data_IF_493581046855
#
_entry.id   IF_493581046855
#
_cell.length_a   1.000
_cell.length_b   1.000
_cell.length_c   1.000
_cell.angle_alpha   90.00
_cell.angle_beta   90.00
_cell.angle_gamma   90.00
#
_symmetry.space_group_name_H-M   'P 1'
#
loop_
_entity.id
_entity.type
_entity.pdbx_description
1 polymer ?
#
# COMPACT_ATOMS: atom_id res chain seq x y z
N UNK A 1 -24.41 -28.96 4.37
CA UNK A 1 -24.80 -27.85 3.34
C UNK A 1 -23.10 -27.07 3.10
N UNK A 2 -23.09 -27.50 1.93
CA UNK A 2 -21.68 -26.75 1.62
C UNK A 2 -21.53 -25.56 0.45
N UNK A 3 -20.89 -25.00 1.61
CA UNK A 3 -21.24 -23.57 0.94
C UNK A 3 -19.43 -23.34 0.66
N UNK A 4 -19.60 -23.06 -0.98
CA UNK A 4 -18.25 -22.40 -1.49
C UNK A 4 -18.57 -20.99 -1.95
N UNK A 5 -17.62 -20.50 -1.25
CA UNK A 5 -17.48 -19.07 -1.31
C UNK A 5 -16.18 -19.01 -2.04
N UNK A 6 -16.30 -17.93 -2.92
CA UNK A 6 -14.92 -16.97 -3.87
C UNK A 6 -14.72 -16.90 -2.81
N UNK A 7 -12.69 -16.55 -3.37
CA UNK A 7 -12.02 -16.27 -2.31
C UNK A 7 -11.49 -15.06 -1.71
N UNK A 8 -11.31 -15.21 -0.53
CA UNK A 8 -11.69 -14.12 0.54
C UNK A 8 -11.07 -12.91 -0.21
N UNK A 9 -11.56 -12.12 -0.26
CA UNK A 9 -11.42 -10.79 -0.93
C UNK A 9 -11.62 -9.49 0.25
N UNK A 10 -10.70 -8.53 0.82
CA UNK A 10 -11.10 -7.62 1.82
C UNK A 10 -10.63 -7.70 3.16
N UNK A 11 -10.09 -9.13 3.55
CA UNK A 11 -9.67 -8.87 4.66
C UNK A 11 -8.30 -10.31 4.86
N UNK A 12 -7.49 -10.09 5.91
CA UNK A 12 -6.35 -10.82 6.23
C UNK A 12 -6.53 -11.45 7.11
N UNK A 13 -6.33 -13.16 7.29
CA UNK A 13 -5.76 -13.39 8.68
C UNK A 13 -4.49 -13.86 8.90
N UNK A 14 -4.02 -13.46 10.26
CA UNK A 14 -2.27 -13.51 11.04
C UNK A 14 -2.52 -14.41 11.76
N UNK A 15 -1.64 -15.45 11.53
CA UNK A 15 -1.53 -16.10 13.00
C UNK A 15 0.06 -16.00 13.91
N UNK A 16 0.37 -15.91 14.73
CA UNK A 16 1.37 -15.32 15.55
C UNK A 16 1.73 -16.06 16.62
N UNK A 17 2.68 -17.31 16.05
CA UNK A 17 3.02 -18.25 16.97
C UNK A 17 3.94 -17.77 18.51
N UNK A 18 4.07 -19.01 19.42
CA UNK A 18 4.52 -18.68 20.63
C UNK A 18 5.93 -17.54 20.58
N UNK A 19 6.69 -17.21 19.82
CA UNK A 19 7.77 -16.40 19.39
C UNK A 19 7.45 -15.34 18.73
N UNK A 20 6.76 -15.35 18.38
CA UNK A 20 6.26 -14.19 16.98
C UNK A 20 6.04 -12.78 17.57
N UNK A 21 6.46 -11.39 17.15
CA UNK A 21 6.21 -10.80 17.89
C UNK A 21 6.10 -9.89 16.75
N UNK A 22 4.89 -9.38 16.32
CA UNK A 22 4.39 -8.30 15.15
C UNK A 22 3.76 -6.96 15.82
N UNK A 23 4.55 -5.55 14.79
CA UNK A 23 4.52 -4.26 15.05
C UNK A 23 3.26 -3.91 14.19
N UNK A 24 1.69 -3.75 14.32
CA UNK A 24 0.56 -3.43 13.54
C UNK A 24 0.90 -1.86 13.74
N UNK A 25 0.45 -0.85 12.27
CA UNK A 25 0.63 0.27 12.27
C UNK A 25 -0.71 0.90 12.10
N UNK A 26 -1.42 0.16 11.63
CA UNK A 26 -3.45 0.40 11.53
C UNK A 26 -3.82 -0.08 12.22
N UNK A 27 -3.93 0.02 13.97
CA UNK A 27 -4.52 -1.55 14.44
C UNK A 27 -6.26 -1.15 14.63
N UNK A 28 -6.20 -0.49 13.96
CA UNK A 28 -7.94 -0.16 13.72
C UNK A 28 -8.89 -0.72 12.42
N UNK A 29 -7.89 -1.23 12.06
CA UNK A 29 -8.32 -2.22 10.72
C UNK A 29 -8.45 -3.58 11.34
N UNK A 30 -7.69 -3.88 12.50
CA UNK A 30 -8.05 -4.82 13.10
C UNK A 30 -9.40 -5.62 13.52
N UNK A 31 -9.78 -5.90 12.73
CA UNK A 31 -11.29 -6.18 12.78
C UNK A 31 -12.20 -7.51 14.01
N UNK A 32 -10.87 -8.37 14.08
CA UNK A 32 -11.11 -9.58 15.33
C UNK A 32 -9.73 -9.93 15.98
N UNK A 33 -10.18 -10.32 16.93
CA UNK A 33 -8.56 -10.58 17.49
C UNK A 33 -8.64 -11.79 18.73
N UNK A 34 -8.08 -12.91 18.40
CA UNK A 34 -7.72 -14.32 19.34
C UNK A 34 -6.65 -14.80 20.30
N UNK A 35 -6.83 -14.25 21.08
CA UNK A 35 -5.49 -14.23 22.19
C UNK A 35 -5.53 -13.77 23.64
N UNK A 36 -4.68 -13.82 24.39
CA UNK A 36 -4.89 -13.18 25.67
C UNK A 36 -4.42 -11.57 25.44
N UNK A 37 -5.45 -11.21 26.54
CA UNK A 37 -5.15 -9.08 26.61
C UNK A 37 -3.89 -8.87 26.93
N UNK A 38 -3.56 -9.32 27.25
CA UNK A 38 -1.57 -9.39 27.93
C UNK A 38 -1.19 -9.40 26.37
N UNK A 39 -1.45 -10.04 25.30
CA UNK A 39 -0.56 -10.30 24.20
C UNK A 39 -0.81 -9.27 23.22
N UNK A 40 -1.44 -7.76 23.42
CA UNK A 40 -1.58 -6.44 22.78
C UNK A 40 -1.49 -5.55 23.56
N UNK A 41 -0.56 -4.75 22.98
CA UNK A 41 -0.15 -3.35 23.81
C UNK A 41 0.09 -2.27 22.67
N UNK A 42 -1.19 -1.62 23.23
CA UNK A 42 -0.93 -0.38 21.82
C UNK A 42 -0.47 0.89 22.47
N UNK A 43 0.48 1.69 21.86
CA UNK A 43 1.29 2.38 21.91
C UNK A 43 1.49 3.94 21.16
N UNK A 44 1.78 5.06 21.16
CA UNK A 44 1.80 6.27 20.55
C UNK A 44 3.21 6.14 19.82
N UNK A 45 3.18 5.97 18.57
CA UNK A 45 5.13 6.54 17.81
C UNK A 45 4.81 7.65 17.97
N UNK A 46 6.21 7.87 18.21
CA UNK A 46 7.00 9.39 17.73
C UNK A 46 7.94 8.90 16.64
N UNK A 47 6.47 9.31 15.62
CA UNK A 47 7.33 9.10 14.38
C UNK A 47 7.88 10.63 14.23
N UNK A 48 8.90 10.86 13.09
CA UNK A 48 9.80 12.36 13.29
C UNK A 48 8.37 13.57 12.44
N UNK A 49 8.68 14.82 13.48
CA UNK A 49 8.30 16.32 13.64
C UNK A 49 7.21 15.98 12.49
N UNK A 50 7.31 15.67 11.13
CA UNK A 50 6.54 15.76 10.33
C UNK A 50 4.79 15.47 10.45
N UNK A 51 4.91 13.69 10.58
CA UNK A 51 3.94 12.89 11.49
C UNK A 51 3.13 13.90 12.60
N UNK A 52 3.56 14.47 13.64
CA UNK A 52 3.41 14.91 15.08
C UNK A 52 1.85 15.31 14.94
N UNK A 53 1.51 16.21 13.45
CA UNK A 53 0.09 16.60 14.18
C UNK A 53 -0.79 15.10 14.03
N UNK A 54 -0.88 13.50 13.68
CA UNK A 54 -1.84 12.54 14.10
C UNK A 54 -0.77 11.65 14.55
N UNK A 55 -1.85 11.94 15.92
CA UNK A 55 -0.89 10.71 17.08
C UNK A 55 -1.13 8.95 16.09
N UNK A 56 -0.31 8.75 15.70
CA UNK A 56 0.01 7.50 15.42
C UNK A 56 -0.25 6.47 16.31
N UNK A 57 -1.01 5.39 16.44
CA UNK A 57 -0.89 4.27 17.37
C UNK A 57 -0.36 2.95 16.61
N UNK A 58 0.37 2.70 17.41
CA UNK A 58 0.82 1.11 16.94
C UNK A 58 0.08 0.24 18.31
N UNK A 59 -0.04 -1.32 17.59
CA UNK A 59 -0.24 -2.39 18.53
C UNK A 59 0.74 -3.11 18.39
N UNK A 60 1.74 -3.82 19.13
CA UNK A 60 2.75 -4.94 19.62
C UNK A 60 1.64 -5.77 19.87
N UNK A 61 1.62 -7.15 19.43
CA UNK A 61 0.86 -8.35 19.06
C UNK A 61 1.89 -8.85 19.33
N UNK A 62 1.79 -9.90 20.23
CA UNK A 62 2.41 -11.48 20.85
C UNK A 62 1.79 -12.53 20.81
N UNK A 63 2.51 -13.70 19.90
CA UNK A 63 1.44 -15.16 20.39
C UNK A 63 2.27 -16.05 21.29
N UNK A 64 0.96 -16.92 21.20
CA UNK A 64 0.27 -17.30 20.56
C UNK A 64 -1.36 -16.55 20.57
N UNK A 65 -1.28 -16.14 19.21
CA UNK A 65 -2.31 -15.61 19.29
C UNK A 65 -2.76 -15.12 17.77
N UNK A 66 -4.29 -14.99 17.20
CA UNK A 66 -4.51 -14.67 15.91
C UNK A 66 -5.01 -13.25 16.16
N UNK A 67 -5.45 -13.05 14.38
CA UNK A 67 -6.18 -11.46 14.31
C UNK A 67 -6.53 -11.69 12.68
N UNK A 68 -7.53 -11.05 12.50
CA UNK A 68 -8.13 -10.43 11.01
C UNK A 68 -7.81 -8.69 11.21
N UNK A 69 -7.57 -8.44 9.83
CA UNK A 69 -7.42 -7.11 10.00
C UNK A 69 -8.33 -7.17 8.16
N UNK A 70 -8.90 -6.13 8.14
CA UNK A 70 -9.62 -5.84 7.01
C UNK A 70 -8.89 -5.07 6.62
N UNK A 71 -8.99 -4.86 4.70
CA UNK A 71 -8.18 -4.38 4.20
C UNK A 71 -9.37 -3.57 3.26
N UNK A 72 -9.15 -2.09 2.77
CA UNK A 72 -10.27 -1.36 1.83
C UNK A 72 -10.12 -2.05 0.54
N UNK A 73 -10.98 -1.66 0.21
CA UNK A 73 -11.63 -2.13 -1.09
C UNK A 73 -10.94 -2.16 -2.37
N UNK A 74 -10.25 -3.22 -2.90
CA UNK A 74 -9.44 -3.58 -4.32
C UNK A 74 -7.83 -3.15 -3.60
N UNK A 75 -7.56 -3.19 -1.90
CA UNK A 75 -6.52 -3.81 -1.71
C UNK A 75 -6.16 -4.59 -1.30
N UNK A 76 -4.75 -5.21 -1.66
CA UNK A 76 -4.12 -6.17 -0.92
C UNK A 76 -3.15 -6.32 -0.18
N UNK A 77 -2.44 -7.35 0.87
CA UNK A 77 -1.51 -6.94 1.90
C UNK A 77 -0.63 -8.54 1.35
N UNK A 78 0.51 -7.88 1.22
CA UNK A 78 1.93 -9.29 1.13
C UNK A 78 3.01 -8.87 2.26
N UNK A 79 3.73 -10.09 2.40
CA UNK A 79 4.67 -9.95 2.52
C UNK A 79 6.21 -9.82 2.01
N UNK A 80 7.34 -8.76 2.54
CA UNK A 80 7.82 -8.31 2.06
C UNK A 80 9.23 -8.67 2.99
N UNK A 81 10.21 -9.47 2.56
CA UNK A 81 11.74 -9.80 3.69
C UNK A 81 12.56 -7.94 3.28
N UNK A 82 12.88 -8.35 4.47
CA UNK A 82 13.76 -6.98 4.68
C UNK A 82 15.50 -7.51 5.32
N UNK A 83 16.19 -7.74 3.81
CA UNK A 83 17.27 -7.86 4.58
C UNK A 83 18.54 -7.00 5.64
N UNK A 84 19.33 -7.51 6.17
CA UNK A 84 20.16 -7.05 7.36
C UNK A 84 20.65 -5.27 6.46
N UNK A 85 20.97 -6.16 5.06
CA UNK A 85 21.88 -4.75 4.09
C UNK A 85 20.68 -3.98 3.29
N UNK A 86 19.17 -3.98 3.43
CA UNK A 86 18.68 -3.19 2.99
C UNK A 86 18.45 -1.77 2.71
N UNK A 87 18.59 -1.28 1.58
CA UNK A 87 18.74 -0.08 1.50
C UNK A 87 17.54 0.63 1.04
N UNK A 88 16.18 -0.02 1.14
CA UNK A 88 15.19 0.59 0.44
C UNK A 88 14.38 1.76 1.66
N UNK A 89 13.74 2.85 1.10
CA UNK A 89 13.29 3.67 1.11
C UNK A 89 11.76 3.42 1.42
N UNK A 90 10.58 3.15 2.28
CA UNK A 90 9.40 3.29 1.97
C UNK A 90 8.60 4.52 2.44
N UNK A 91 7.68 3.82 1.40
CA UNK A 91 6.32 5.00 2.27
C UNK A 91 5.72 4.20 3.28
N UNK A 92 5.97 4.58 4.32
CA UNK A 92 4.65 4.78 5.51
C UNK A 92 3.72 4.00 5.59
N UNK A 93 2.95 4.93 4.36
CA UNK A 93 1.16 4.81 4.43
C UNK A 93 0.81 3.37 3.79
N UNK A 94 2.03 2.75 3.49
CA UNK A 94 2.19 1.68 2.67
C UNK A 94 2.64 0.26 3.57
N UNK A 95 2.88 0.50 4.92
CA UNK A 95 3.26 -0.75 5.69
C UNK A 95 2.07 -0.94 6.54
N UNK A 96 1.61 -2.01 7.04
CA UNK A 96 0.28 -1.94 7.61
C UNK A 96 1.14 -2.98 9.14
N UNK A 97 2.40 -3.80 8.78
CA UNK A 97 2.67 -3.81 9.99
C UNK A 97 4.32 -4.49 9.83
N UNK A 98 5.31 -4.35 10.85
CA UNK A 98 6.60 -5.11 10.91
C UNK A 98 6.84 -5.83 11.94
N UNK A 99 7.76 -7.06 11.77
CA UNK A 99 8.13 -7.73 12.74
C UNK A 99 9.36 -7.27 13.65
N UNK A 100 8.91 -7.79 14.77
CA UNK A 100 10.04 -7.08 16.56
C UNK A 100 11.35 -7.14 16.09
N UNK A 101 12.00 -6.34 16.44
CA UNK A 101 12.88 -6.66 16.24
C UNK A 101 14.08 -5.40 14.79
N UNK A 102 13.78 -5.20 13.76
CA UNK A 102 13.63 -4.61 13.07
C UNK A 102 13.77 -3.13 13.50
N UNK A 103 15.07 -2.35 13.43
CA UNK A 103 15.07 -0.94 13.16
C UNK A 103 14.57 -0.03 12.70
N UNK A 104 14.02 1.12 12.61
CA UNK A 104 13.03 1.71 11.62
C UNK A 104 13.87 3.34 11.96
N UNK A 105 14.18 3.99 10.78
CA UNK A 105 14.72 5.31 11.00
C UNK A 105 14.10 6.19 9.84
N UNK A 106 13.49 7.55 10.13
CA UNK A 106 13.05 8.41 9.04
C UNK A 106 14.12 8.77 8.74
N UNK A 107 13.55 8.91 7.11
CA UNK A 107 14.34 10.04 6.16
C UNK A 107 13.53 10.99 5.89
N UNK A 108 14.07 12.42 6.25
CA UNK A 108 13.21 13.41 5.40
C UNK A 108 14.06 13.64 4.12
N UNK A 109 13.01 14.02 2.75
CA UNK A 109 13.32 14.24 1.72
C UNK A 109 13.64 15.58 1.50
N UNK A 110 14.53 15.94 1.07
CA UNK A 110 15.23 17.36 0.57
C UNK A 110 14.88 17.72 -0.82
N UNK A 111 13.81 17.10 -0.97
CA UNK A 111 12.78 17.44 -2.40
C UNK A 111 11.79 18.69 -2.18
N UNK A 112 12.30 20.08 -3.39
CA UNK A 112 11.79 21.10 -3.05
C UNK A 112 10.24 21.60 -3.01
N UNK A 113 9.85 20.62 -4.12
CA UNK A 113 8.56 20.42 -3.79
C UNK A 113 7.13 19.38 -3.51
N UNK A 114 8.18 18.56 -2.17
CA UNK A 114 7.72 17.85 -1.53
C UNK A 114 5.89 17.93 -0.54
N UNK A 115 6.01 20.02 -0.89
CA UNK A 115 4.01 19.72 -0.32
C UNK A 115 3.31 18.99 -1.32
N UNK A 116 3.76 19.29 -2.66
CA UNK A 116 3.04 18.87 -3.58
C UNK A 116 2.15 17.29 -3.39
N UNK A 117 3.05 16.44 -3.14
CA UNK A 117 2.85 15.10 -2.66
C UNK A 117 2.63 14.74 -1.21
N UNK A 118 2.76 15.76 -0.67
CA UNK A 118 2.59 15.56 0.74
C UNK A 118 3.45 14.18 1.64
N UNK A 119 4.79 13.96 0.72
CA UNK A 119 5.40 13.00 1.26
C UNK A 119 6.68 12.98 1.58
N UNK A 120 7.13 13.82 2.95
CA UNK A 120 8.27 14.60 3.05
C UNK A 120 9.19 13.67 3.99
N UNK A 121 8.40 12.55 4.44
CA UNK A 121 8.99 11.44 5.31
C UNK A 121 9.22 9.80 4.50
N UNK A 122 9.89 9.62 4.31
CA UNK A 122 10.60 8.17 3.95
C UNK A 122 11.21 7.35 5.19
N UNK A 123 10.47 5.99 5.46
CA UNK A 123 11.39 4.83 6.19
C UNK A 123 12.12 3.93 5.65
N UNK A 124 13.40 4.26 6.05
CA UNK A 124 14.35 2.97 6.26
C UNK A 124 13.80 1.64 7.05
N UNK A 125 13.92 0.90 6.80
CA UNK A 125 13.64 -0.62 7.93
C UNK A 125 14.90 -1.52 7.55
N UNK A 126 15.64 -2.00 8.48
CA UNK A 126 16.71 -2.77 8.98
C UNK A 126 16.47 -3.90 9.36
N UNK A 127 16.81 -4.86 8.98
CA UNK A 127 16.50 -6.10 9.06
C UNK A 127 17.41 -6.90 9.92
N UNK A 128 17.60 -8.26 9.88
CA UNK A 128 16.23 -9.11 9.32
C UNK A 128 15.04 -9.15 9.94
N UNK A 129 13.68 -9.22 8.79
CA UNK A 129 12.75 -9.05 9.37
C UNK A 129 11.75 -8.83 8.15
N UNK A 130 10.55 -8.57 8.58
CA UNK A 130 9.40 -9.00 7.29
C UNK A 130 8.74 -7.49 7.93
N UNK A 131 8.15 -7.23 6.27
CA UNK A 131 7.06 -6.37 6.25
C UNK A 131 5.71 -6.38 5.77
N UNK A 132 4.86 -6.22 6.05
CA UNK A 132 3.52 -6.49 5.81
C UNK A 132 3.34 -4.69 4.75
N UNK A 133 3.00 -4.96 3.27
CA UNK A 133 2.99 -4.00 2.42
C UNK A 133 1.52 -4.16 2.01
N UNK A 134 0.43 -3.03 2.24
CA UNK A 134 -0.77 -2.76 1.87
C UNK A 134 -0.86 -1.85 0.84
N UNK A 135 -1.14 -2.20 -0.31
CA UNK A 135 -1.19 -1.84 -2.24
C UNK A 135 -2.38 -1.86 -2.83
N UNK A 136 -3.08 -0.92 -3.43
CA UNK A 136 -4.01 -0.84 -4.09
C UNK A 136 -3.63 -1.90 -5.72
N UNK A 137 -3.95 -2.86 -5.75
CA UNK A 137 -4.04 -4.60 -6.92
C UNK A 137 -2.69 -4.73 -6.08
N UNK A 138 -2.08 -5.15 -7.06
CA UNK A 138 -0.21 -6.03 -6.55
C UNK A 138 0.64 -4.92 -6.65
N UNK A 139 2.23 -5.53 -6.42
CA UNK A 139 3.05 -4.78 -5.88
C UNK A 139 3.94 -5.50 -7.16
N UNK A 140 4.45 -4.54 -8.30
CA UNK A 140 5.54 -4.92 -8.97
C UNK A 140 6.88 -4.57 -8.71
N UNK A 141 8.23 -5.13 -8.86
CA UNK A 141 9.26 -4.43 -8.79
C UNK A 141 10.19 -4.27 -10.41
N UNK A 142 10.60 -2.91 -10.18
CA UNK A 142 10.85 -2.31 -11.40
C UNK A 142 12.56 -2.48 -11.35
N UNK A 143 13.78 -2.49 -12.00
CA UNK A 143 15.15 -2.37 -11.76
C UNK A 143 15.22 -1.16 -12.10
N UNK A 144 16.34 -0.22 -11.13
CA UNK A 144 16.63 1.26 -11.64
C UNK A 144 18.12 0.74 -12.61
N UNK A 145 18.14 1.85 -13.48
CA UNK A 145 19.56 2.00 -14.17
C UNK A 145 19.90 3.55 -13.58
N UNK A 146 21.18 3.50 -13.90
CA UNK A 146 21.60 4.86 -13.85
C UNK A 146 21.39 6.01 -15.05
N UNK A 147 21.31 5.60 -15.89
CA UNK A 147 21.53 6.58 -17.31
C UNK A 147 20.18 6.43 -18.12
N UNK A 148 18.93 5.04 -17.40
CA UNK A 148 18.02 5.50 -18.03
C UNK A 148 17.31 5.51 -16.80
N UNK A 149 16.10 6.74 -17.15
CA UNK A 149 15.12 7.16 -15.88
C UNK A 149 14.01 6.49 -15.76
N UNK A 150 13.84 6.23 -14.46
CA UNK A 150 11.99 5.31 -14.82
C UNK A 150 11.42 6.46 -14.01
N UNK A 151 10.19 6.86 -14.85
CA UNK A 151 9.14 7.58 -14.44
C UNK A 151 7.52 6.51 -13.47
N UNK A 152 7.57 7.13 -12.42
CA UNK A 152 6.52 6.42 -11.41
C UNK A 152 5.54 7.67 -10.92
N UNK A 153 4.19 7.02 -11.44
CA UNK A 153 3.11 8.03 -11.06
C UNK A 153 2.96 8.42 -8.97
N UNK A 154 3.48 9.65 -8.96
CA UNK A 154 3.20 9.69 -7.42
C UNK A 154 2.95 8.86 -6.67
N UNK A 155 1.89 8.56 -6.30
CA UNK A 155 1.00 8.08 -5.62
C UNK A 155 1.22 6.28 -5.79
N UNK A 156 2.20 6.11 -6.56
CA UNK A 156 1.71 4.97 -7.22
C UNK A 156 3.27 4.10 -6.46
N UNK A 157 4.18 4.86 -6.12
CA UNK A 157 5.56 4.80 -5.88
C UNK A 157 5.42 4.23 -4.28
N UNK A 158 5.79 2.85 -3.86
CA UNK A 158 5.85 2.20 -2.67
C UNK A 158 7.49 2.29 -1.68
N UNK A 159 8.26 2.05 -2.78
CA UNK A 159 9.28 2.22 -1.94
C UNK A 159 10.22 2.48 -3.36
N UNK A 160 11.58 2.68 -2.80
CA UNK A 160 13.07 2.69 -3.70
C UNK A 160 14.19 2.88 -3.15
N UNK A 161 15.42 2.39 -3.77
CA UNK A 161 17.02 2.34 -2.87
C UNK A 161 17.41 4.24 -2.30
N UNK A 162 17.87 4.16 -0.89
CA UNK A 162 18.16 5.23 -0.49
C UNK A 162 18.64 6.13 -1.37
N UNK A 163 20.24 5.71 -1.88
CA UNK A 163 20.90 6.58 -2.81
C UNK A 163 20.28 6.98 -4.58
N UNK A 164 19.34 6.49 -4.88
CA UNK A 164 18.84 7.20 -6.14
C UNK A 164 18.26 8.12 -5.95
N UNK A 165 18.85 8.53 -7.35
CA UNK A 165 18.26 10.19 -7.14
C UNK A 165 17.09 10.26 -7.84
N UNK A 166 16.22 11.32 -6.90
CA UNK A 166 14.85 10.79 -7.14
C UNK A 166 14.27 12.88 -7.41
N UNK A 167 13.50 13.40 -8.39
CA UNK A 167 12.65 14.12 -8.52
C UNK A 167 11.77 14.44 -9.09
N UNK A 168 10.69 15.71 -8.93
CA UNK A 168 9.56 15.74 -9.35
C UNK A 168 9.16 16.17 -10.89
N UNK A 169 8.53 15.16 -11.40
CA UNK A 169 8.39 15.60 -13.17
C UNK A 169 6.99 15.65 -13.32
N UNK A 170 6.73 16.47 -14.14
CA UNK A 170 5.12 15.88 -14.66
C UNK A 170 6.01 15.82 -16.29
N UNK A 171 4.84 14.62 -17.04
CA UNK A 171 5.13 14.61 -18.58
C UNK A 171 4.21 15.19 -19.48
N UNK A 172 4.31 15.16 -20.92
CA UNK A 172 3.69 16.10 -22.02
C UNK A 172 4.20 17.66 -21.86
N UNK A 173 3.62 18.34 -22.88
CA UNK A 173 3.56 19.49 -23.26
C UNK A 173 2.85 20.39 -22.22
N UNK A 174 2.65 21.46 -22.67
CA UNK A 174 2.35 22.76 -20.84
C UNK A 174 0.99 22.37 -21.13
N UNK A 175 0.45 22.08 -22.06
CA UNK A 175 -0.97 21.52 -21.91
C UNK A 175 -1.67 20.35 -21.37
N UNK A 176 -1.28 19.37 -22.01
CA UNK A 176 -1.10 17.55 -21.08
C UNK A 176 -0.90 17.72 -19.75
N UNK A 177 0.44 18.41 -19.36
CA UNK A 177 1.01 18.74 -18.29
C UNK A 177 -0.18 18.89 -16.73
N UNK A 178 -0.96 19.80 -17.66
CA UNK A 178 -2.44 19.85 -16.17
C UNK A 178 -3.12 19.04 -15.99
N UNK A 179 -3.72 18.37 -17.00
CA UNK A 179 -4.28 17.34 -17.15
C UNK A 179 -3.28 15.65 -16.33
N UNK A 180 -2.69 15.68 -16.62
CA UNK A 180 -1.51 14.42 -16.12
C UNK A 180 -1.51 14.29 -14.80
N UNK A 181 -1.22 13.25 -14.10
CA UNK A 181 -0.49 12.90 -12.65
C UNK A 181 1.00 13.40 -12.50
N UNK A 182 1.01 13.96 -11.17
CA UNK A 182 2.74 14.10 -11.21
C UNK A 182 3.44 12.83 -10.83
N UNK A 183 5.17 13.04 -11.43
CA UNK A 183 5.79 11.56 -11.39
C UNK A 183 6.90 11.83 -10.85
N UNK A 184 7.52 10.99 -10.29
CA UNK A 184 8.49 10.69 -9.77
C UNK A 184 9.05 10.39 -11.07
N UNK A 185 10.91 11.21 -11.22
CA UNK A 185 12.07 10.61 -12.39
C UNK A 185 13.59 10.30 -11.35
N UNK A 186 13.45 8.92 -11.09
CA UNK A 186 14.11 8.63 -10.73
C UNK A 186 14.87 7.56 -11.06
N UNK A 187 16.43 7.47 -11.15
CA UNK A 187 17.67 7.05 -11.86
C UNK A 187 18.77 6.50 -10.81
N UNK A 188 19.48 5.39 -10.62
CA UNK A 188 19.85 4.68 -9.49
C UNK A 188 20.41 3.26 -10.03
N UNK A 189 20.38 2.59 -8.99
CA UNK A 189 20.54 1.39 -9.22
C UNK A 189 19.60 0.43 -7.76
N UNK A 190 18.97 -0.64 -8.38
CA UNK A 190 18.70 -1.14 -7.19
C UNK A 190 17.00 -1.38 -7.53
N UNK A 191 15.71 -2.09 -6.97
CA UNK A 191 14.48 -2.55 -6.98
C UNK A 191 13.76 -0.55 -6.62
N UNK A 192 12.85 -1.00 -7.39
CA UNK A 192 11.85 0.19 -6.95
C UNK A 192 10.20 -0.39 -7.22
N UNK A 193 9.71 -0.48 -5.65
CA UNK A 193 8.59 -0.99 -5.69
C UNK A 193 7.35 -0.62 -5.95
N UNK A 194 6.39 -0.84 -6.58
CA UNK A 194 5.19 0.38 -7.17
C UNK A 194 3.93 -0.61 -7.33
N UNK A 195 3.06 -0.14 -6.38
CA UNK A 195 1.57 -0.31 -6.77
C UNK A 195 1.02 -0.39 -8.08
N UNK A 196 0.12 -1.23 -8.54
CA UNK A 196 -0.74 -1.49 -10.01
C UNK A 196 -1.72 -1.03 -9.75
N UNK A 197 -2.72 -1.16 -9.03
CA UNK A 197 -4.25 -0.78 -8.82
C UNK A 197 -4.15 1.03 -9.12
N UNK A 198 -5.01 0.92 -10.18
CA UNK A 198 -5.12 2.01 -10.87
C UNK A 198 -5.90 3.33 -10.33
N UNK A 199 -5.24 4.64 -9.87
CA UNK A 199 -5.55 5.96 -9.24
C UNK A 199 -6.86 6.51 -10.25
N UNK A 200 -6.95 6.00 -11.39
CA UNK A 200 -8.15 7.06 -12.16
C UNK A 200 -9.20 6.30 -12.18
N UNK A 201 -9.83 7.73 -11.80
CA UNK A 201 -10.90 7.83 -11.23
C UNK A 201 -12.20 7.31 -12.80
N UNK A 202 -12.01 8.20 -13.43
CA UNK A 202 -12.34 8.02 -14.83
C UNK A 202 -12.25 7.45 -15.34
N UNK A 203 -11.00 6.49 -15.55
CA UNK A 203 -11.01 5.06 -15.87
C UNK A 203 -12.02 3.84 -15.09
N UNK A 204 -11.99 4.26 -13.82
CA UNK A 204 -13.15 2.84 -12.63
C UNK A 204 -14.20 3.71 -13.26
N UNK A 205 -14.63 5.22 -13.29
CA UNK A 205 -16.07 5.45 -13.59
C UNK A 205 -16.69 4.58 -15.33
N UNK A 206 -15.55 4.70 -16.42
CA UNK A 206 -16.15 4.35 -17.43
C UNK A 206 -16.38 2.87 -17.51
N UNK A 207 -15.39 2.22 -16.51
CA UNK A 207 -15.31 0.35 -16.87
C UNK A 207 -16.82 0.33 -15.80
N UNK A 208 -17.12 1.06 -14.85
CA UNK A 208 -18.35 0.73 -14.60
C UNK A 208 -19.65 1.30 -14.87
N UNK A 209 -19.75 2.49 -15.61
CA UNK A 209 -21.08 2.72 -16.21
C UNK A 209 -21.44 1.53 -17.15
N UNK A 210 -20.47 0.89 -17.79
CA UNK A 210 -20.72 -0.08 -18.58
C UNK A 210 -21.60 -1.29 -17.90
N UNK A 211 -21.23 -1.64 -16.75
CA UNK A 211 -21.70 -2.42 -15.69
C UNK A 211 -22.87 -1.99 -15.22
N UNK A 212 -23.39 -1.08 -15.09
CA UNK A 212 -24.55 -0.57 -14.47
C UNK A 212 -25.35 -0.24 -15.75
N UNK A 213 -25.19 0.32 -16.36
CA UNK A 213 -26.32 0.11 -17.76
C UNK A 213 -26.59 -0.62 -18.52
N UNK A 214 -25.94 -1.93 -18.42
CA UNK A 214 -26.26 -3.64 -18.23
C UNK A 214 -26.75 -3.83 -17.76
N UNK A 215 -27.10 -3.64 -16.20
CA UNK A 215 -27.40 -3.69 -14.88
C UNK A 215 -29.07 -3.13 -15.25
N UNK A 216 -29.21 -1.81 -15.90
CA UNK A 216 -30.09 -1.11 -15.71
C UNK A 216 -31.36 -1.84 -16.64
N UNK A 217 -30.64 -2.07 -18.08
CA UNK A 217 -31.25 -2.39 -19.18
C UNK A 217 -31.99 -3.91 -19.20
N UNK A 218 -31.05 -4.68 -18.41
CA UNK A 218 -31.26 -6.00 -17.78
C UNK A 218 -32.59 -6.52 -16.86
N UNK A 219 -32.63 -5.22 -15.66
CA UNK A 219 -33.48 -4.79 -14.73
C UNK A 219 -34.84 -4.34 -15.47
N UNK A 220 -34.90 -3.85 -16.47
CA UNK A 220 -35.78 -2.71 -17.47
C UNK A 220 -36.70 -3.24 -19.00
N UNK A 221 -35.72 -4.72 -18.93
CA UNK A 221 -36.24 -5.39 -19.96
C UNK A 221 -37.20 -6.51 -19.81
N UNK A 222 -38.83 -6.46 -19.28
CA UNK A 222 -39.01 -7.55 -18.94
C UNK A 222 -39.56 -8.88 -19.96
N UNK A 223 -38.65 -8.53 -21.31
CA UNK A 223 -39.02 -9.36 -22.44
C UNK A 223 -37.63 -9.77 -23.52
N UNK A 224 -36.70 -10.47 -21.99
CA UNK A 224 -35.61 -11.39 -22.88
C UNK A 224 -35.93 -13.11 -23.48
N UNK A 225 -37.40 -12.88 -24.66
CA UNK A 225 -37.33 -14.52 -25.30
C UNK A 225 -38.80 -14.69 -25.09
N UNK A 226 -38.93 -13.94 -26.20
CA UNK A 226 -40.39 -14.98 -27.05
C UNK A 226 -39.80 -14.64 -28.91
N UNK A 227 -39.22 -15.34 -29.41
CA UNK A 227 -39.59 -15.13 -31.11
C UNK A 227 -40.92 -15.66 -30.84
N UNK A 228 -41.70 -14.38 -32.14
CA UNK A 228 -42.99 -14.92 -32.52
C UNK A 228 -42.84 -14.67 -34.05
N UNK A 229 -43.36 -15.94 -34.70
CA UNK A 229 -43.29 -15.65 -36.61
C UNK A 229 -44.43 -15.09 -36.81
#
# INVERSE_FOLDING_TARGET
MKVITPGQLGHVRIQLDTIDVLNVLHPKSIIAYQGSPRNREDRIMDLAAAYRKRKWIRSRMQGPSEMVIALPAGCSLLTFEIPADSNLLFDFRHIMFFTEGMGLKSRIQKIKNAWITREWVRIKFTGPGALGIITKGELATIQLQPDRPLFVESGSLVAYPENANIKLSVYGNTLASQHMSVQWEITGNGPVLIQTGSNDNQLIEQLHHDSLIRRLLRELLPFGGIYIK
#
